data_IF_525067077936
#
_entry.id   IF_525067077936
#
_cell.length_a   1.000
_cell.length_b   1.000
_cell.length_c   1.000
_cell.angle_alpha   90.00
_cell.angle_beta   90.00
_cell.angle_gamma   90.00
#
_symmetry.space_group_name_H-M   'P 1'
#
loop_
_entity.id
_entity.type
_entity.pdbx_description
1 polymer ?
#
# COMPACT_ATOMS: atom_id res chain seq x y z
N UNK A 1 -23.51 -1.13 -3.30
CA UNK A 1 -22.75 -0.26 -4.84
C UNK A 1 -21.33 -1.11 -4.50
N UNK A 2 -20.69 -0.80 -3.10
CA UNK A 2 -19.03 -1.12 -3.74
C UNK A 2 -19.09 -2.98 -3.66
N UNK A 3 -19.97 -3.39 -3.77
CA UNK A 3 -19.55 -5.36 -3.70
C UNK A 3 -18.90 -5.76 -5.05
N UNK A 4 -19.37 -4.51 -6.28
CA UNK A 4 -19.06 -5.08 -7.45
C UNK A 4 -17.36 -5.23 -7.99
N UNK A 5 -16.58 -4.18 -7.04
CA UNK A 5 -14.96 -3.82 -6.88
C UNK A 5 -14.74 -4.82 -6.09
N UNK A 6 -14.88 -5.74 -5.54
CA UNK A 6 -14.49 -6.66 -4.57
C UNK A 6 -14.44 -8.03 -4.97
N UNK A 7 -13.74 -8.53 -5.14
CA UNK A 7 -13.29 -10.14 -6.40
C UNK A 7 -13.04 -11.09 -5.19
N UNK A 8 -13.83 -12.10 -5.09
CA UNK A 8 -14.34 -13.66 -3.68
C UNK A 8 -12.81 -14.01 -3.96
N UNK A 9 -11.94 -14.84 -3.65
CA UNK A 9 -11.44 -15.74 -3.28
C UNK A 9 -11.04 -16.56 -4.76
N UNK A 10 -12.30 -17.25 -4.59
CA UNK A 10 -12.48 -18.42 -5.59
C UNK A 10 -12.11 -17.78 -7.25
N UNK A 11 -12.88 -16.54 -7.46
CA UNK A 11 -12.61 -16.22 -8.83
C UNK A 11 -11.13 -15.28 -8.78
N UNK A 12 -10.80 -14.78 -7.45
CA UNK A 12 -9.15 -14.23 -7.62
C UNK A 12 -8.28 -15.26 -7.80
N UNK A 13 -8.33 -16.71 -7.65
CA UNK A 13 -7.63 -17.34 -8.19
C UNK A 13 -7.89 -18.08 -9.67
N UNK A 14 -9.59 -17.78 -10.09
CA UNK A 14 -9.49 -18.02 -11.70
C UNK A 14 -8.85 -16.92 -12.61
N UNK A 15 -8.58 -15.75 -12.25
CA UNK A 15 -7.86 -14.53 -12.58
C UNK A 15 -6.66 -14.59 -12.32
N UNK A 16 -6.25 -14.58 -11.63
CA UNK A 16 -4.54 -14.87 -11.69
C UNK A 16 -3.63 -15.71 -11.99
N UNK A 17 -2.86 -15.44 -12.49
CA UNK A 17 -1.41 -16.31 -12.97
C UNK A 17 -0.60 -17.16 -11.57
N UNK A 18 -1.15 -18.45 -11.24
CA UNK A 18 0.01 -19.66 -10.60
C UNK A 18 0.89 -18.96 -11.13
N UNK A 19 1.89 -18.98 -9.70
CA UNK A 19 3.08 -19.20 -9.83
C UNK A 19 3.97 -20.19 -10.25
N UNK A 20 5.05 -19.96 -10.71
CA UNK A 20 5.63 -21.65 -12.01
C UNK A 20 6.01 -22.18 -10.90
N UNK A 21 6.20 -23.39 -11.21
CA UNK A 21 6.71 -24.16 -10.01
C UNK A 21 8.62 -24.21 -9.72
N UNK A 22 8.75 -24.05 -8.18
CA UNK A 22 9.73 -23.31 -7.88
C UNK A 22 11.05 -24.91 -8.20
N UNK A 23 12.14 -24.80 -8.52
CA UNK A 23 12.79 -25.66 -8.76
C UNK A 23 13.59 -26.01 -7.17
N UNK A 24 13.78 -26.80 -7.00
CA UNK A 24 14.13 -27.57 -5.43
C UNK A 24 15.21 -27.22 -5.41
N UNK A 25 15.57 -26.12 -4.63
CA UNK A 25 17.35 -25.50 -4.67
C UNK A 25 17.75 -25.79 -2.82
N UNK A 26 18.84 -26.54 -3.01
CA UNK A 26 19.44 -26.70 -1.38
C UNK A 26 19.85 -25.97 -0.43
N UNK A 27 19.62 -24.82 -1.28
CA UNK A 27 20.10 -23.49 -0.34
C UNK A 27 19.47 -22.49 0.46
N UNK A 28 19.47 -22.93 1.76
CA UNK A 28 19.07 -22.71 2.59
C UNK A 28 18.62 -20.90 2.78
N UNK A 29 19.31 -20.59 2.29
CA UNK A 29 19.22 -18.85 1.76
C UNK A 29 18.52 -18.52 0.79
N UNK A 30 17.82 -19.28 -0.23
CA UNK A 30 17.33 -19.08 -1.05
C UNK A 30 15.95 -18.28 -1.23
N UNK A 31 16.05 -17.57 -2.29
CA UNK A 31 14.59 -16.68 -1.96
C UNK A 31 13.66 -17.06 -3.68
N UNK A 32 12.75 -16.95 -3.29
CA UNK A 32 11.44 -17.09 -4.49
C UNK A 32 11.31 -16.00 -4.37
N UNK A 33 11.44 -15.34 -6.02
CA UNK A 33 11.16 -14.23 -6.01
C UNK A 33 10.20 -13.83 -7.67
N UNK A 34 9.26 -13.13 -7.47
CA UNK A 34 8.38 -13.02 -8.57
C UNK A 34 8.12 -11.52 -8.74
N UNK A 35 8.25 -10.87 -10.26
CA UNK A 35 8.27 -9.63 -10.48
C UNK A 35 6.75 -9.34 -10.99
N UNK A 36 6.40 -8.15 -10.93
CA UNK A 36 4.88 -7.47 -11.01
C UNK A 36 5.25 -6.10 -11.60
N UNK A 37 3.96 -5.84 -12.62
CA UNK A 37 4.03 -4.25 -13.15
C UNK A 37 2.53 -4.30 -13.40
N UNK A 38 2.72 -2.86 -13.47
CA UNK A 38 1.81 -2.02 -14.18
C UNK A 38 2.08 -1.31 -15.18
N UNK A 39 1.80 -2.06 -16.58
CA UNK A 39 2.33 -1.22 -17.19
C UNK A 39 0.71 -1.88 -19.14
N UNK A 40 1.03 -1.22 -19.53
CA UNK A 40 -0.29 -1.35 -20.75
C UNK A 40 0.66 -1.46 -22.26
N UNK A 41 -0.24 -1.98 -23.33
CA UNK A 41 0.33 -2.39 -24.82
C UNK A 41 1.20 -1.12 -25.27
N UNK A 42 0.70 0.32 -24.95
CA UNK A 42 1.29 1.55 -25.30
C UNK A 42 2.80 1.42 -24.93
N UNK A 43 3.64 0.56 -23.97
CA UNK A 43 4.14 0.78 -23.37
C UNK A 43 5.07 -0.65 -23.61
N UNK A 44 4.84 -1.46 -24.03
CA UNK A 44 5.17 -3.13 -24.03
C UNK A 44 5.14 -3.47 -25.45
N UNK A 45 5.88 -4.08 -25.92
CA UNK A 45 5.66 -5.20 -26.90
C UNK A 45 5.40 -6.23 -26.74
N UNK A 46 4.30 -7.23 -27.33
CA UNK A 46 4.44 -8.83 -26.85
C UNK A 46 2.92 -9.16 -26.09
N UNK A 47 2.34 -8.62 -25.90
CA UNK A 47 0.81 -8.43 -25.23
C UNK A 47 0.09 -9.03 -26.27
N UNK A 48 -1.02 -10.30 -25.91
CA UNK A 48 -2.14 -10.92 -26.51
C UNK A 48 -2.90 -9.67 -27.23
N UNK A 49 -2.96 -9.72 -28.76
CA UNK A 49 -4.30 -8.76 -28.96
C UNK A 49 -5.80 -9.74 -28.43
N UNK A 50 -6.06 -10.67 -28.80
CA UNK A 50 -6.86 -11.56 -28.36
C UNK A 50 -7.14 -11.24 -26.86
N UNK A 51 -8.14 -11.04 -26.58
CA UNK A 51 -8.66 -10.48 -25.48
C UNK A 51 -8.77 -11.99 -24.79
N UNK A 52 -9.07 -13.01 -25.05
CA UNK A 52 -9.23 -14.37 -24.21
C UNK A 52 -7.56 -14.89 -24.01
N UNK A 53 -6.69 -14.56 -25.01
CA UNK A 53 -5.62 -15.04 -24.62
C UNK A 53 -5.14 -14.08 -23.48
N UNK A 54 -5.52 -12.83 -23.70
CA UNK A 54 -4.66 -11.57 -22.69
C UNK A 54 -5.34 -11.93 -21.55
N UNK A 55 -6.88 -12.24 -21.01
CA UNK A 55 -7.30 -12.93 -19.59
C UNK A 55 -6.55 -14.02 -19.26
N UNK A 56 -6.00 -15.10 -20.43
CA UNK A 56 -5.54 -16.25 -19.81
C UNK A 56 -4.25 -16.06 -19.01
N UNK A 57 -3.10 -14.95 -19.09
CA UNK A 57 -2.25 -14.29 -18.70
C UNK A 57 -2.13 -13.45 -17.79
N UNK A 58 -3.53 -13.24 -17.27
CA UNK A 58 -3.73 -12.56 -16.19
C UNK A 58 -3.71 -10.91 -16.58
N UNK A 59 -3.95 -10.31 -18.20
CA UNK A 59 -4.23 -9.20 -18.42
C UNK A 59 -5.65 -8.74 -18.79
N UNK A 60 -6.43 -7.28 -18.41
CA UNK A 60 -7.02 -7.01 -18.55
C UNK A 60 -7.29 -6.25 -19.51
N UNK A 61 -8.22 -6.31 -20.67
CA UNK A 61 -8.61 -5.48 -21.92
C UNK A 61 -9.36 -4.43 -21.69
N UNK A 62 -9.02 -3.03 -21.56
CA UNK A 62 -9.77 -2.15 -21.66
C UNK A 62 -10.60 -1.70 -22.47
N UNK A 63 -10.85 -0.64 -22.52
CA UNK A 63 -11.36 -0.20 -24.00
C UNK A 63 -10.48 -0.31 -24.91
N UNK A 64 -9.64 -0.03 -25.02
CA UNK A 64 -8.62 0.65 -26.10
C UNK A 64 -7.23 0.21 -26.38
N UNK A 65 -6.96 -0.66 -24.77
CA UNK A 65 -5.81 -0.94 -24.36
C UNK A 65 -5.48 -2.55 -23.68
N UNK A 66 -4.84 -3.44 -23.73
CA UNK A 66 -4.24 -4.19 -23.10
C UNK A 66 -3.46 -4.04 -21.71
N UNK A 67 -4.19 -3.97 -20.47
CA UNK A 67 -3.04 -3.70 -19.59
C UNK A 67 -3.16 -4.98 -18.01
N UNK A 68 -1.63 -4.62 -18.11
CA UNK A 68 -1.26 -5.82 -16.72
C UNK A 68 -1.05 -4.79 -15.62
N UNK A 69 -2.01 -5.31 -14.38
CA UNK A 69 -1.81 -4.63 -13.28
C UNK A 69 -1.73 -5.66 -11.83
N UNK A 70 -0.61 -6.53 -12.11
CA UNK A 70 -0.02 -7.38 -11.78
C UNK A 70 0.68 -6.84 -10.26
N UNK A 71 0.65 -5.74 -9.88
CA UNK A 71 1.30 -5.16 -9.18
C UNK A 71 0.05 -4.95 -8.05
N UNK A 72 -1.09 -4.70 -8.22
CA UNK A 72 -2.23 -4.60 -7.65
C UNK A 72 -2.71 -6.08 -6.96
N UNK A 73 -3.22 -7.24 -7.97
CA UNK A 73 -3.14 -8.33 -7.76
C UNK A 73 -1.94 -8.99 -6.66
N UNK A 74 -0.89 -8.59 -6.97
CA UNK A 74 0.38 -8.84 -5.89
C UNK A 74 -0.01 -8.29 -4.68
N UNK A 75 -0.28 -6.93 -4.50
CA UNK A 75 -0.38 -6.94 -2.90
C UNK A 75 -1.85 -7.17 -2.26
N UNK A 76 -2.93 -7.54 -3.20
CA UNK A 76 -4.23 -8.12 -2.83
C UNK A 76 -4.04 -9.25 -2.18
N UNK A 77 -3.36 -9.83 -3.42
CA UNK A 77 -3.00 -11.08 -2.76
C UNK A 77 -2.22 -11.20 -0.86
N UNK A 78 -1.35 -11.00 -1.17
CA UNK A 78 -0.09 -10.40 0.10
C UNK A 78 -1.25 -10.40 1.28
N UNK A 79 -2.09 -9.17 0.95
CA UNK A 79 -2.96 -8.37 2.17
C UNK A 79 -4.07 -10.16 2.76
N UNK A 80 -4.34 -10.58 1.84
CA UNK A 80 -5.48 -11.83 1.77
C UNK A 80 -4.85 -12.68 2.82
N UNK A 81 -3.64 -13.31 2.46
CA UNK A 81 -2.99 -14.03 3.13
C UNK A 81 -2.87 -14.12 4.34
N UNK A 82 -2.52 -12.68 4.46
CA UNK A 82 -1.87 -12.19 6.26
C UNK A 82 -2.91 -12.34 7.16
N UNK A 83 -1.77 -13.01 7.97
CA UNK A 83 -2.24 -14.44 9.21
C UNK A 83 -2.28 -12.82 10.74
N UNK A 84 -1.19 -12.34 10.94
CA UNK A 84 -0.19 -11.99 11.90
C UNK A 84 -0.56 -10.18 12.06
N UNK A 85 0.43 -9.54 10.81
CA UNK A 85 0.01 -7.98 10.48
C UNK A 85 1.49 -8.21 9.36
N UNK A 86 0.64 -6.26 8.91
CA UNK A 86 1.15 -5.99 7.85
C UNK A 86 1.90 -4.68 8.42
N UNK A 87 2.96 -4.66 7.83
CA UNK A 87 3.68 -3.24 8.03
C UNK A 87 4.05 -2.74 6.58
N UNK A 88 3.80 -1.39 6.24
CA UNK A 88 3.95 -0.67 4.68
C UNK A 88 4.47 0.73 5.17
N UNK A 89 5.51 0.80 4.11
CA UNK A 89 5.96 2.32 3.81
C UNK A 89 5.76 2.63 2.78
N UNK A 90 5.22 3.70 2.64
CA UNK A 90 4.54 4.26 0.91
C UNK A 90 4.17 5.79 0.90
N UNK A 91 4.83 6.26 -0.19
CA UNK A 91 4.35 7.67 -0.68
C UNK A 91 3.53 8.24 -0.54
N UNK A 92 2.53 7.41 -0.96
CA UNK A 92 0.82 7.69 -0.97
C UNK A 92 0.00 6.99 -0.22
N UNK A 93 -1.04 7.45 0.15
CA UNK A 93 -1.84 5.99 0.49
C UNK A 93 -3.38 6.79 0.30
N UNK A 94 -3.65 6.25 -0.42
CA UNK A 94 -4.93 6.66 -1.09
C UNK A 94 -5.90 5.87 -2.11
N UNK A 95 -7.21 5.65 -2.09
CA UNK A 95 -7.97 4.39 -2.59
C UNK A 95 -8.91 4.29 -2.12
N UNK A 96 -9.55 2.98 -3.05
CA UNK A 96 -10.77 2.59 -2.81
C UNK A 96 -11.74 3.60 -2.73
N UNK A 97 -12.21 4.19 -3.32
CA UNK A 97 -12.99 5.78 -3.59
C UNK A 97 -14.56 5.08 -3.64
N UNK A 98 -14.74 3.69 -3.71
CA UNK A 98 -15.86 3.62 -4.18
C UNK A 98 -16.50 3.04 -2.50
N UNK A 99 -15.88 3.30 -1.42
CA UNK A 99 -15.89 2.91 0.05
C UNK A 99 -15.98 4.40 0.15
N UNK A 100 -15.80 5.49 0.19
CA UNK A 100 -15.57 6.70 0.80
C UNK A 100 -16.84 6.89 0.95
N UNK A 101 -17.26 8.00 2.19
CA UNK A 101 -18.33 8.53 2.69
C UNK A 101 -18.49 9.51 1.47
N UNK A 102 -19.98 9.53 0.52
CA UNK A 102 -20.50 10.12 -0.62
C UNK A 102 -21.00 11.50 -0.50
N UNK A 103 -21.17 12.37 0.71
CA UNK A 103 -21.76 13.10 1.31
C UNK A 103 -21.36 14.50 0.52
N UNK A 104 -20.35 14.36 0.03
CA UNK A 104 -19.92 16.27 -0.47
C UNK A 104 -18.51 15.63 -1.69
N UNK A 105 -19.04 14.31 -2.56
CA UNK A 105 -18.17 14.16 -3.43
C UNK A 105 -19.12 13.15 -4.40
N UNK A 106 -18.64 13.83 -5.33
CA UNK A 106 -19.00 12.29 -6.72
C UNK A 106 -18.12 11.30 -6.51
N UNK A 107 -18.16 9.98 -6.40
CA UNK A 107 -17.53 9.06 -6.26
C UNK A 107 -17.36 8.34 -7.53
N UNK A 108 -18.17 8.78 -8.54
CA UNK A 108 -18.37 8.12 -9.81
C UNK A 108 -16.81 8.67 -10.67
N UNK A 109 -17.08 10.28 -10.34
CA UNK A 109 -15.79 11.12 -10.74
C UNK A 109 -14.07 10.68 -9.79
N UNK A 110 -14.44 10.34 -8.87
CA UNK A 110 -12.99 10.62 -7.91
C UNK A 110 -12.61 9.26 -8.85
N UNK A 111 -12.77 7.90 -9.44
CA UNK A 111 -12.47 6.91 -9.96
C UNK A 111 -10.96 6.69 -9.84
N UNK A 112 -10.86 6.57 -8.10
CA UNK A 112 -9.43 6.15 -7.45
C UNK A 112 -9.72 3.97 -6.76
N UNK A 113 -10.07 3.72 -8.09
CA UNK A 113 -11.00 2.48 -7.73
C UNK A 113 -9.76 0.99 -7.18
N UNK A 114 -8.96 1.06 -7.05
CA UNK A 114 -7.30 0.28 -6.24
C UNK A 114 -8.17 -0.07 -4.89
N UNK A 115 -7.92 -1.30 -5.50
CA UNK A 115 -8.47 -2.19 -3.87
C UNK A 115 -7.49 -2.20 -2.66
N UNK A 116 -6.55 -1.74 -2.28
CA UNK A 116 -5.84 -2.28 -1.32
C UNK A 116 -5.68 -1.33 0.10
N UNK A 117 -6.34 -0.32 0.18
CA UNK A 117 -6.94 0.35 1.31
C UNK A 117 -8.32 -0.84 1.80
N UNK A 118 -8.82 -1.25 1.21
CA UNK A 118 -10.30 -1.53 1.43
C UNK A 118 -9.93 -3.11 1.74
N UNK A 119 -8.91 -3.92 1.22
CA UNK A 119 -8.89 -5.36 1.14
C UNK A 119 -7.67 -5.17 2.80
N UNK A 120 -7.54 -3.75 3.43
CA UNK A 120 -6.68 -4.07 4.39
C UNK A 120 -7.57 -3.72 5.76
N UNK A 121 -8.81 -2.82 5.63
CA UNK A 121 -9.99 -2.91 6.32
C UNK A 121 -10.93 -3.74 6.67
N UNK A 122 -11.01 -4.68 5.57
CA UNK A 122 -11.63 -5.89 5.72
C UNK A 122 -10.79 -7.44 6.08
N UNK A 123 -9.52 -6.80 5.93
CA UNK A 123 -8.48 -8.08 6.47
C UNK A 123 -8.76 -7.88 8.46
N UNK A 124 -8.75 -6.94 8.50
CA UNK A 124 -8.45 -6.32 10.09
C UNK A 124 -9.76 -6.93 10.58
N UNK A 125 -11.01 -6.48 9.99
CA UNK A 125 -12.32 -6.45 10.31
C UNK A 125 -12.23 -8.48 10.27
N UNK A 126 -12.14 -9.47 9.10
CA UNK A 126 -12.53 -10.48 9.88
C UNK A 126 -11.21 -10.97 10.62
N UNK A 127 -10.15 -10.77 10.90
CA UNK A 127 -9.73 -10.70 12.57
C UNK A 127 -10.43 -10.48 13.53
N UNK A 128 -10.40 -9.56 13.69
CA UNK A 128 -11.51 -8.62 15.06
C UNK A 128 -12.95 -9.90 15.33
N UNK A 129 -13.61 -10.53 13.45
CA UNK A 129 -14.60 -11.24 14.03
C UNK A 129 -14.40 -12.56 14.43
N UNK A 130 -13.07 -12.98 13.96
CA UNK A 130 -12.21 -14.14 14.05
C UNK A 130 -11.70 -13.96 15.92
N UNK A 131 -12.00 -13.11 16.22
CA UNK A 131 -11.04 -12.93 17.68
C UNK A 131 -9.29 -13.51 17.44
N UNK A 132 -8.97 -12.78 16.73
CA UNK A 132 -7.57 -13.25 16.23
C UNK A 132 -7.23 -12.21 16.07
N UNK A 133 -5.33 -11.77 17.06
CA UNK A 133 -4.64 -10.48 16.99
C UNK A 133 -4.37 -10.29 15.89
N UNK A 134 -4.24 -9.50 15.28
CA UNK A 134 -3.91 -8.75 14.10
C UNK A 134 -3.62 -7.37 14.09
N UNK A 135 -2.69 -6.79 13.39
CA UNK A 135 -2.11 -5.15 13.23
C UNK A 135 -1.61 -4.77 12.29
N UNK A 136 -1.82 -3.97 11.88
CA UNK A 136 -1.20 -2.84 10.36
C UNK A 136 -0.26 -1.75 11.09
N UNK A 137 0.53 -1.67 10.35
CA UNK A 137 1.52 -0.58 10.16
C UNK A 137 1.72 0.67 9.40
N UNK A 138 1.87 1.37 8.81
CA UNK A 138 1.25 2.42 7.53
C UNK A 138 2.47 3.73 7.76
N UNK A 139 3.37 4.09 7.07
CA UNK A 139 4.55 5.08 7.54
C UNK A 139 4.06 6.03 5.87
N UNK A 140 4.08 6.85 6.34
CA UNK A 140 3.69 7.82 4.80
C UNK A 140 4.22 9.23 5.15
N UNK A 141 4.65 10.04 4.29
CA UNK A 141 5.48 10.94 4.43
C UNK A 141 4.47 11.83 5.39
N UNK A 142 4.77 12.82 5.93
CA UNK A 142 4.18 13.92 6.85
C UNK A 142 2.76 14.78 5.78
N UNK A 143 3.80 15.23 4.58
CA UNK A 143 2.80 15.72 3.60
C UNK A 143 3.13 14.89 2.31
N UNK A 144 2.83 14.78 0.98
CA UNK A 144 3.31 14.27 -0.27
C UNK A 144 4.38 15.62 -1.02
N UNK A 145 5.30 15.19 -1.64
CA UNK A 145 6.54 16.46 -1.80
C UNK A 145 5.77 17.67 -2.65
N UNK A 146 6.33 18.97 -2.33
CA UNK A 146 5.79 19.95 -2.92
C UNK A 146 5.52 21.03 -1.46
N UNK A 147 4.65 21.83 -1.78
CA UNK A 147 4.56 22.83 -0.97
C UNK A 147 3.39 22.68 0.19
N UNK A 148 3.48 22.47 1.07
CA UNK A 148 1.91 21.75 1.87
C UNK A 148 0.93 22.74 1.83
N UNK A 149 0.89 23.50 1.63
CA UNK A 149 -0.33 24.99 1.24
C UNK A 149 -1.17 24.88 -0.46
N UNK A 150 -0.18 23.62 -0.80
CA UNK A 150 -0.68 24.08 -2.62
C UNK A 150 -1.63 23.10 -2.95
N UNK A 151 -2.81 23.79 -3.62
CA UNK A 151 -4.30 23.05 -4.13
C UNK A 151 -3.88 21.10 -4.16
N UNK A 152 -2.37 21.23 -4.76
CA UNK A 152 -2.26 20.12 -5.01
C UNK A 152 -2.26 19.13 -4.08
N UNK A 153 -1.34 19.24 -2.97
CA UNK A 153 -1.04 18.84 -1.81
C UNK A 153 -1.83 18.86 -0.83
N UNK A 154 -2.52 19.45 -0.58
CA UNK A 154 -3.78 19.75 0.02
C UNK A 154 -5.19 18.68 -0.58
N UNK A 155 -5.09 18.87 -1.87
CA UNK A 155 -5.88 17.64 -2.72
C UNK A 155 -5.79 16.57 -1.89
N UNK A 156 -4.40 16.10 -1.95
CA UNK A 156 -3.92 14.53 -1.73
C UNK A 156 -4.38 14.20 -0.36
N UNK A 157 -4.01 15.07 0.41
CA UNK A 157 -4.14 15.23 2.09
C UNK A 157 -5.81 14.52 2.43
N UNK A 158 -6.73 15.55 1.54
CA UNK A 158 -7.79 15.12 1.29
C UNK A 158 -8.31 13.89 1.25
N UNK A 159 -8.39 12.71 -0.21
CA UNK A 159 -8.02 11.72 -0.32
C UNK A 159 -7.69 11.02 0.67
N UNK A 160 -6.39 11.19 1.08
CA UNK A 160 -5.72 10.23 1.92
C UNK A 160 -6.74 9.92 3.55
N UNK A 161 -6.94 11.42 3.87
CA UNK A 161 -7.80 11.57 5.14
C UNK A 161 -9.66 10.66 4.58
N UNK A 162 -9.78 10.80 3.87
CA UNK A 162 -11.00 10.22 3.24
C UNK A 162 -10.60 8.20 3.66
N UNK A 163 -9.36 8.09 3.09
CA UNK A 163 -9.16 6.58 3.07
C UNK A 163 -9.13 6.46 4.40
N UNK A 164 -8.21 6.86 5.05
CA UNK A 164 -8.11 6.70 6.41
C UNK A 164 -9.75 6.47 7.31
N UNK A 165 -10.22 6.92 7.10
CA UNK A 165 -11.66 7.68 7.39
C UNK A 165 -12.92 6.58 7.17
N UNK A 166 -12.89 6.54 5.91
CA UNK A 166 -13.49 4.67 5.42
C UNK A 166 -12.72 3.67 6.51
N UNK A 167 -11.45 3.23 6.23
CA UNK A 167 -10.84 2.07 7.07
C UNK A 167 -11.27 1.93 8.50
N UNK A 168 -11.26 3.31 9.32
CA UNK A 168 -11.16 3.51 10.88
C UNK A 168 -12.59 3.08 10.73
N UNK A 169 -13.76 3.75 10.20
CA UNK A 169 -15.39 3.32 9.87
C UNK A 169 -15.45 1.53 10.16
N UNK A 170 -14.78 1.37 8.98
CA UNK A 170 -15.47 -0.37 8.92
C UNK A 170 -14.34 -0.59 10.16
N UNK A 171 -13.18 -0.67 11.19
CA UNK A 171 -12.78 -1.61 12.08
C UNK A 171 -13.84 -1.23 13.22
N UNK A 172 -14.22 0.23 13.44
CA UNK A 172 -14.78 0.91 14.52
C UNK A 172 -16.85 -0.20 14.58
N UNK A 173 -17.11 -0.01 13.64
CA UNK A 173 -18.39 -0.80 13.48
C UNK A 173 -18.43 -2.41 13.43
N UNK A 174 -16.86 -2.81 13.07
CA UNK A 174 -16.72 -4.79 13.81
C UNK A 174 -16.42 -4.76 15.20
N UNK A 175 -15.55 -4.11 15.93
CA UNK A 175 -15.47 -3.64 17.39
C UNK A 175 -16.72 -3.88 18.14
N UNK A 176 -17.60 -2.49 17.88
CA UNK A 176 -19.08 -2.64 18.06
C UNK A 176 -19.69 -3.41 17.78
N UNK A 177 -19.53 -4.22 16.81
CA UNK A 177 -20.52 -5.55 16.90
C UNK A 177 -19.86 -6.87 17.85
N UNK A 178 -18.98 -6.35 17.91
CA UNK A 178 -18.35 -7.52 18.92
C UNK A 178 -18.13 -6.97 20.24
N UNK A 179 -18.81 -5.92 20.88
CA UNK A 179 -18.85 -5.23 22.16
C UNK A 179 -17.51 -5.44 22.56
N UNK A 180 -16.31 -5.23 21.88
CA UNK A 180 -14.85 -5.16 22.21
C UNK A 180 -14.97 -3.16 22.78
N UNK A 181 -14.44 -3.06 23.66
CA UNK A 181 -13.88 -1.77 23.73
C UNK A 181 -12.72 -1.63 23.55
N UNK A 182 -12.42 -1.39 22.50
CA UNK A 182 -10.66 -1.48 22.53
C UNK A 182 -10.07 0.05 21.21
N UNK A 183 -9.11 0.47 21.37
CA UNK A 183 -8.55 1.13 20.47
C UNK A 183 -8.73 0.94 18.85
N UNK A 184 -9.17 1.50 18.20
CA UNK A 184 -9.31 1.04 16.89
C UNK A 184 -7.56 1.29 16.24
N UNK A 185 -6.90 1.71 16.97
CA UNK A 185 -5.35 2.06 16.53
C UNK A 185 -4.64 0.98 17.20
N UNK A 186 -5.18 0.22 17.85
CA UNK A 186 -4.53 -0.93 18.33
C UNK A 186 -4.52 -2.12 17.07
N UNK A 187 -5.33 -2.21 16.71
CA UNK A 187 -5.74 -2.79 15.13
C UNK A 187 -4.91 -1.86 13.80
N UNK A 188 -5.38 -0.52 13.48
CA UNK A 188 -4.51 0.10 12.40
C UNK A 188 -3.88 1.27 12.76
N UNK A 189 -2.80 2.12 12.45
CA UNK A 189 -1.88 2.92 12.87
C UNK A 189 -1.06 3.80 11.73
N UNK A 190 -1.20 4.93 11.65
CA UNK A 190 -0.67 5.78 10.96
C UNK A 190 0.66 6.41 11.38
N UNK A 191 1.73 6.78 11.04
CA UNK A 191 2.90 6.86 11.10
C UNK A 191 3.32 7.76 10.30
N UNK A 192 4.38 9.04 11.09
CA UNK A 192 5.31 9.58 9.40
C UNK A 192 6.58 9.99 9.92
N UNK A 193 7.69 9.75 9.54
CA UNK A 193 9.15 10.43 10.34
C UNK A 193 9.42 11.63 10.15
N UNK A 194 9.98 11.82 10.88
CA UNK A 194 10.49 13.59 11.64
C UNK A 194 12.82 13.75 11.95
N UNK A 195 12.92 14.25 11.98
CA UNK A 195 14.20 14.35 12.07
C UNK A 195 14.12 15.57 13.04
N UNK A 196 14.96 16.00 14.09
CA UNK A 196 15.44 17.20 14.82
C UNK A 196 16.34 17.19 15.29
N UNK A 197 17.38 17.86 14.86
CA UNK A 197 18.67 18.33 15.48
C UNK A 197 18.88 19.68 16.37
N UNK A 198 20.03 19.15 17.18
CA UNK A 198 20.25 20.35 18.01
C UNK A 198 21.41 21.30 17.33
N UNK A 199 21.80 22.66 17.40
CA UNK A 199 23.14 23.32 17.18
C UNK A 199 23.99 22.84 17.09
N UNK A 200 25.07 22.32 16.46
CA UNK A 200 26.14 21.67 16.62
C UNK A 200 27.50 22.66 16.27
N UNK A 201 28.41 23.00 17.07
CA UNK A 201 29.78 23.89 16.81
C UNK A 201 30.60 23.35 15.70
N UNK A 202 30.41 24.47 14.46
CA UNK A 202 31.03 24.01 13.56
C UNK A 202 30.16 23.24 12.31
N UNK A 203 29.10 23.73 12.83
CA UNK A 203 28.04 23.00 11.46
C UNK A 203 28.09 24.02 10.24
N UNK A 204 27.26 23.45 9.36
CA UNK A 204 27.18 25.09 7.88
C UNK A 204 26.67 25.95 8.53
N UNK A 205 27.31 26.97 8.32
CA UNK A 205 26.17 28.57 8.39
C UNK A 205 25.76 28.99 6.89
N UNK A 206 24.93 28.61 6.45
CA UNK A 206 24.48 29.21 5.10
C UNK A 206 24.51 31.04 4.87
N UNK A 207 25.44 31.45 4.06
CA UNK A 207 25.32 33.22 3.66
C UNK A 207 24.77 33.45 3.81
N UNK A 208 23.05 33.14 3.48
CA UNK A 208 21.67 33.66 2.87
C UNK A 208 20.73 33.09 4.31
N UNK A 209 19.93 33.96 4.38
CA UNK A 209 19.10 33.45 5.64
C UNK A 209 17.30 33.48 4.86
N UNK A 210 16.70 32.76 5.16
CA UNK A 210 15.49 32.91 4.54
C UNK A 210 14.52 33.96 4.51
N UNK A 211 13.47 34.13 3.72
CA UNK A 211 12.60 35.25 4.32
C UNK A 211 11.89 35.31 5.33
N UNK A 212 11.73 36.38 6.46
CA UNK A 212 11.23 36.50 7.67
C UNK A 212 9.96 35.52 7.56
N UNK A 213 9.47 35.20 8.12
CA UNK A 213 8.03 34.49 8.57
C UNK A 213 7.50 33.72 7.57
N UNK A 214 9.02 32.96 7.02
CA UNK A 214 8.21 31.95 5.98
C UNK A 214 8.31 30.50 6.74
N UNK A 215 7.62 29.43 5.69
CA UNK A 215 7.89 28.22 6.39
C UNK A 215 9.27 27.64 6.39
N UNK A 216 10.44 28.40 5.62
CA UNK A 216 11.73 28.02 5.46
C UNK A 216 12.51 28.77 6.86
N UNK A 217 12.15 29.52 7.46
CA UNK A 217 12.49 30.79 8.23
C UNK A 217 11.97 29.64 10.18
N UNK A 218 10.79 29.07 9.73
CA UNK A 218 10.25 28.23 10.87
C UNK A 218 10.81 26.78 10.93
N UNK A 219 11.18 26.15 9.58
CA UNK A 219 12.06 24.74 9.57
C UNK A 219 13.03 24.95 10.30
N UNK A 220 14.44 25.69 9.31
CA UNK A 220 15.22 26.82 9.73
C UNK A 220 15.72 26.80 11.69
N UNK A 221 14.74 27.72 11.37
CA UNK A 221 14.64 28.57 13.35
C UNK A 221 14.66 26.93 14.76
N UNK A 222 13.31 26.04 14.04
CA UNK A 222 12.67 25.07 14.71
C UNK A 222 13.34 23.84 14.61
N UNK A 223 14.46 23.57 13.85
CA UNK A 223 15.79 22.72 13.13
C UNK A 223 14.95 21.04 13.19
N UNK A 224 14.30 21.77 12.66
CA UNK A 224 12.98 20.07 12.62
C UNK A 224 12.09 20.13 11.06
N UNK A 225 12.59 18.51 11.05
CA UNK A 225 12.08 18.42 9.19
C UNK A 225 10.97 17.23 9.52
N UNK A 226 10.67 17.20 8.35
CA UNK A 226 10.02 15.40 7.95
C UNK A 226 11.17 14.66 7.26
N UNK A 227 11.49 13.20 7.59
CA UNK A 227 12.02 12.42 6.91
C UNK A 227 11.40 11.85 5.89
N UNK A 228 11.20 12.77 4.48
CA UNK A 228 10.55 11.94 3.66
C UNK A 228 10.59 10.78 2.65
N UNK A 229 9.20 10.44 3.42
CA UNK A 229 9.10 8.94 3.34
C UNK A 229 8.69 8.33 1.60
N UNK A 230 9.72 8.41 0.67
CA UNK A 230 9.46 7.83 -0.59
C UNK A 230 9.62 6.23 -1.02
N UNK A 231 9.51 5.26 -0.04
CA UNK A 231 9.37 4.37 -0.11
C UNK A 231 8.50 3.35 -0.31
N UNK A 232 8.39 2.49 -1.12
CA UNK A 232 7.13 1.81 -1.77
C UNK A 232 7.46 -0.18 -1.69
N UNK A 233 6.85 -0.20 0.26
CA UNK A 233 7.17 -1.33 0.81
C UNK A 233 6.11 -1.81 1.20
N UNK A 234 6.17 -2.76 1.12
CA UNK A 234 5.05 -3.56 1.56
C UNK A 234 5.64 -5.27 2.92
N UNK A 235 5.65 -5.36 4.17
CA UNK A 235 5.86 -6.84 4.83
C UNK A 235 4.98 -7.26 5.11
N UNK A 236 4.55 -8.68 5.13
CA UNK A 236 3.63 -9.55 5.49
C UNK A 236 4.04 -10.14 6.64
N UNK A 237 3.49 -10.74 7.91
CA UNK A 237 3.97 -11.86 8.75
C UNK A 237 5.45 -12.08 8.99
N UNK A 238 6.52 -11.11 8.77
CA UNK A 238 7.79 -11.53 8.82
C UNK A 238 7.98 -12.75 7.51
N UNK A 239 7.82 -12.88 6.23
CA UNK A 239 8.06 -14.20 5.89
C UNK A 239 7.93 -13.62 4.42
N UNK A 240 7.24 -12.19 4.17
CA UNK A 240 7.03 -11.97 2.32
C UNK A 240 7.06 -10.25 2.35
N UNK A 241 7.81 -10.22 1.78
CA UNK A 241 8.07 -8.83 1.03
C UNK A 241 7.77 -8.21 -0.11
N UNK A 242 7.13 -6.88 -0.54
CA UNK A 242 6.78 -6.61 -2.05
C UNK A 242 7.59 -4.99 -1.93
N UNK A 243 8.91 -5.25 -2.39
CA UNK A 243 9.11 -3.71 -2.84
C UNK A 243 9.28 -3.33 -4.86
N UNK A 244 9.19 -1.77 -4.45
CA UNK A 244 8.89 -1.90 -6.15
C UNK A 244 9.12 -0.07 -6.38
N UNK A 245 8.25 0.59 -7.72
CA UNK A 245 8.37 1.61 -7.77
C UNK A 245 6.96 2.40 -7.36
N UNK A 246 5.93 1.51 -6.97
CA UNK A 246 4.75 1.68 -7.44
C UNK A 246 3.97 2.20 -6.04
N UNK A 247 3.30 3.51 -5.84
CA UNK A 247 2.36 4.13 -4.80
C UNK A 247 1.33 3.44 -4.58
N UNK A 248 0.59 3.77 -3.27
CA UNK A 248 -0.43 3.34 -2.81
C UNK A 248 -1.65 4.09 -3.07
N UNK A 249 -1.97 4.46 -4.85
CA UNK A 249 -2.57 5.47 -5.33
C UNK A 249 -3.14 4.69 -6.75
N UNK A 250 -3.96 5.30 -7.25
CA UNK A 250 -4.74 4.80 -8.45
C UNK A 250 -3.56 5.11 -9.62
N UNK A 251 -2.61 6.14 -9.26
CA UNK A 251 -1.95 6.47 -10.88
C UNK A 251 -0.93 4.94 -11.20
N UNK A 252 -0.61 4.44 -9.78
CA UNK A 252 0.80 3.01 -9.83
C UNK A 252 0.06 2.14 -9.69
N UNK A 253 -1.39 1.73 -9.04
CA UNK A 253 -1.74 0.38 -9.11
C UNK A 253 -3.10 0.02 -10.55
N UNK A 254 -3.27 0.98 -11.58
CA UNK A 254 -4.66 0.81 -12.40
C UNK A 254 -3.33 -0.18 -13.68
N UNK A 255 -2.51 0.27 -13.50
CA UNK A 255 -1.82 -0.14 -15.30
C UNK A 255 -1.83 0.80 -16.11
N UNK A 256 -3.03 0.88 -16.70
CA UNK A 256 -3.30 2.25 -17.90
C UNK A 256 -3.20 3.43 -17.43
N UNK A 257 -2.05 3.86 -16.25
CA UNK A 257 -1.71 4.98 -15.82
C UNK A 257 -0.28 5.21 -15.77
N UNK A 258 0.41 5.46 -14.64
CA UNK A 258 1.87 5.47 -15.04
C UNK A 258 2.84 3.73 -14.81
N UNK A 259 3.35 3.84 -16.02
CA UNK A 259 4.25 2.20 -15.96
C UNK A 259 5.31 2.22 -14.55
N UNK A 260 4.73 1.04 -13.93
CA UNK A 260 5.48 0.53 -12.48
C UNK A 260 5.93 -0.53 -12.66
N UNK A 261 6.84 -0.88 -11.58
CA UNK A 261 7.69 -2.32 -11.38
C UNK A 261 7.74 -2.24 -9.67
N UNK A 262 7.71 -3.80 -9.45
CA UNK A 262 8.02 -4.15 -8.20
C UNK A 262 8.17 -5.86 -8.38
N UNK A 263 8.89 -6.12 -7.53
CA UNK A 263 9.06 -7.73 -6.90
C UNK A 263 8.28 -7.84 -5.56
N UNK A 264 8.35 -9.31 -5.32
CA UNK A 264 7.50 -9.90 -4.25
C UNK A 264 8.51 -11.52 -3.77
N UNK A 265 8.87 -11.03 -2.80
CA UNK A 265 9.94 -12.14 -2.39
C UNK A 265 9.33 -12.99 -0.63
N UNK A 266 9.89 -14.11 -0.72
CA UNK A 266 10.05 -14.78 0.15
C UNK A 266 11.29 -15.48 0.38
N UNK A 267 11.65 -16.29 1.72
CA UNK A 267 12.74 -17.10 1.57
C UNK A 267 11.77 -18.54 2.33
N UNK A 268 12.07 -19.62 1.24
CA UNK A 268 10.78 -21.22 1.47
C UNK A 268 10.72 -21.38 2.90
N UNK A 269 12.86 -21.71 3.07
CA UNK A 269 12.73 -22.34 4.35
C UNK A 269 12.86 -21.81 5.90
N UNK A 270 12.22 -19.99 5.98
CA UNK A 270 12.23 -18.92 6.76
C UNK A 270 10.51 -18.60 7.07
N UNK A 271 9.25 -19.53 6.51
CA UNK A 271 7.61 -19.43 6.62
C UNK A 271 7.58 -19.40 8.48
N UNK A 272 6.76 -18.52 8.50
CA UNK A 272 5.94 -18.87 10.10
C UNK A 272 5.40 -20.72 10.02
N UNK A 273 4.91 -20.39 8.27
CA UNK A 273 3.70 -21.92 8.58
C UNK A 273 4.68 -23.08 8.67
N UNK A 274 6.08 -22.95 8.27
CA UNK A 274 7.04 -24.31 8.67
C UNK A 274 7.53 -24.55 10.11
N UNK A 275 7.39 -23.40 11.09
CA UNK A 275 8.36 -23.11 12.33
C UNK A 275 6.60 -22.18 13.73
N UNK A 276 5.97 -22.94 13.65
CA UNK A 276 4.70 -23.26 14.57
C UNK A 276 5.28 -22.39 15.79
N UNK A 277 6.52 -22.42 16.41
CA UNK A 277 6.87 -21.82 17.63
C UNK A 277 6.94 -20.41 17.33
N UNK A 278 7.54 -20.21 16.06
CA UNK A 278 8.12 -18.69 16.28
C UNK A 278 6.70 -17.60 15.65
N UNK A 279 6.92 -16.79 16.47
CA UNK A 279 5.95 -15.58 16.13
C UNK A 279 6.94 -14.31 15.75
N UNK A 280 6.08 -13.64 14.35
CA UNK A 280 6.80 -12.51 13.96
C UNK A 280 7.23 -11.81 14.62
N UNK A 281 8.43 -11.40 14.60
CA UNK A 281 8.93 -10.37 16.01
C UNK A 281 9.34 -8.76 15.19
N UNK A 282 9.08 -8.60 14.10
CA UNK A 282 9.18 -7.66 13.86
C UNK A 282 10.82 -7.27 13.31
N UNK A 283 11.99 -8.47 13.17
CA UNK A 283 13.17 -8.26 13.17
C UNK A 283 13.36 -7.68 11.57
N UNK A 284 14.17 -6.93 11.20
CA UNK A 284 14.27 -6.63 9.67
C UNK A 284 15.60 -6.58 9.73
#
# INVERSE_FOLDING_TARGET
SGRRYLVSMARLSEITVPPLPIGNSENAEGWTVQVFRSIDDGAVEGFPEDPREASSVGLITGKDNVIERSIQDAYVNAIRRAKHFIYIENQYFLGSSFGWNSRDINLDETNALQLIPKEISLKIVSKIEAGERFSVYIVIPLWPEGKPGSASVQAILDWQRRTMEMMYTDIVIALRKKGLDANPRDYLTFFCLGNREVNKAGEYMPPEKPEANSDYARAQHSRRFMIYVHSKLMIVDDEYIIIGSANINQRSMDGGRDSEIAMGAYQPDYLLSTNKNMRPTGQV
#
